data_IF_114582910521
#
_entry.id   IF_114582910521
#
_cell.length_a   1.000
_cell.length_b   1.000
_cell.length_c   1.000
_cell.angle_alpha   90.00
_cell.angle_beta   90.00
_cell.angle_gamma   90.00
#
_symmetry.space_group_name_H-M   'P 1'
#
loop_
_entity.id
_entity.type
_entity.pdbx_description
1 polymer ?
#
# COMPACT_ATOMS: atom_id res chain seq x y z
N UNK A 1 -24.71 -7.12 54.69
CA UNK A 1 -24.65 -7.14 53.42
C UNK A 1 -24.41 -6.69 52.75
N UNK A 2 -23.25 -6.04 52.25
CA UNK A 2 -22.62 -5.24 51.30
C UNK A 2 -22.87 -6.27 50.07
N UNK A 3 -23.99 -5.42 48.98
CA UNK A 3 -24.25 -5.96 47.50
C UNK A 3 -22.66 -5.03 46.79
N UNK A 4 -22.20 -6.05 46.25
CA UNK A 4 -21.09 -6.17 45.54
C UNK A 4 -21.72 -5.65 43.69
N UNK A 5 -22.45 -4.60 43.02
CA UNK A 5 -22.29 -4.19 41.93
C UNK A 5 -21.10 -4.29 40.87
N UNK A 6 -21.03 -5.52 40.34
CA UNK A 6 -20.56 -5.54 38.83
C UNK A 6 -20.86 -4.62 38.12
N UNK A 7 -20.25 -4.08 37.86
CA UNK A 7 -20.85 -2.81 36.63
C UNK A 7 -20.04 -3.61 35.17
N UNK A 8 -20.23 -4.10 34.54
CA UNK A 8 -19.96 -5.42 33.06
C UNK A 8 -20.33 -3.85 32.57
N UNK A 9 -18.82 -3.56 31.94
CA UNK A 9 -18.83 -2.30 31.02
C UNK A 9 -18.66 -3.30 29.71
N UNK A 10 -19.83 -3.10 28.65
CA UNK A 10 -19.86 -3.55 27.21
C UNK A 10 -19.60 -2.51 26.85
N UNK A 11 -18.40 -3.03 26.38
CA UNK A 11 -17.77 -1.75 24.83
C UNK A 11 -19.02 -2.17 23.90
N UNK A 12 -19.59 -1.40 23.57
CA UNK A 12 -21.02 -0.97 22.09
C UNK A 12 -19.75 -0.63 21.59
N UNK A 13 -19.35 -1.77 20.58
CA UNK A 13 -18.83 -1.85 18.98
C UNK A 13 -19.72 -0.79 18.52
N UNK A 14 -19.95 0.51 18.35
CA UNK A 14 -20.78 0.98 16.85
C UNK A 14 -20.61 0.80 15.91
N UNK A 15 -21.04 -0.45 15.50
CA UNK A 15 -21.50 -0.56 14.12
C UNK A 15 -22.32 0.40 13.72
N UNK A 16 -21.08 1.47 12.36
CA UNK A 16 -21.82 1.75 11.24
C UNK A 16 -22.98 1.55 10.62
N UNK A 17 -24.29 1.99 10.88
CA UNK A 17 -25.42 1.63 10.15
C UNK A 17 -25.51 1.61 8.76
N UNK A 18 -24.28 1.93 8.12
CA UNK A 18 -23.74 1.67 6.95
C UNK A 18 -22.76 0.35 5.89
N UNK A 19 -22.44 -0.31 6.92
CA UNK A 19 -21.43 -1.05 6.65
C UNK A 19 -19.82 -0.54 6.53
N UNK A 20 -19.91 0.62 6.49
CA UNK A 20 -18.36 0.99 6.55
C UNK A 20 -18.11 1.72 7.73
N UNK A 21 -16.91 1.26 8.47
CA UNK A 21 -16.26 0.97 9.83
C UNK A 21 -15.70 2.25 10.06
N UNK A 22 -15.69 3.18 11.11
CA UNK A 22 -15.42 4.26 12.09
C UNK A 22 -14.31 3.82 11.80
N UNK A 23 -13.73 5.48 11.63
CA UNK A 23 -11.95 5.63 12.11
C UNK A 23 -11.75 5.43 13.12
N UNK A 24 -10.66 4.38 13.14
CA UNK A 24 -9.96 3.81 14.46
C UNK A 24 -9.41 4.84 14.96
N UNK A 25 -9.47 4.49 16.23
CA UNK A 25 -8.61 5.44 17.16
C UNK A 25 -7.58 4.52 18.25
N UNK A 26 -6.14 4.91 18.90
CA UNK A 26 -5.57 6.04 17.91
C UNK A 26 -5.57 5.64 16.41
N UNK A 27 -5.57 6.38 15.53
CA UNK A 27 -5.25 6.32 14.11
C UNK A 27 -4.19 5.11 13.10
N UNK A 28 -4.28 4.48 13.06
CA UNK A 28 -3.36 3.34 12.41
C UNK A 28 -3.59 3.50 10.60
N UNK A 29 -2.54 3.07 10.00
CA UNK A 29 -2.35 2.89 8.30
C UNK A 29 -2.80 1.18 8.47
N UNK A 30 -2.25 0.18 9.19
CA UNK A 30 -2.88 -1.21 8.75
C UNK A 30 -3.74 -1.37 9.52
N UNK A 31 -4.90 -1.80 9.23
CA UNK A 31 -6.39 -2.30 9.65
C UNK A 31 -7.35 -3.09 9.39
N UNK A 32 -6.72 -4.71 10.44
CA UNK A 32 -6.81 -5.95 9.71
C UNK A 32 -7.65 -6.46 10.15
N UNK A 33 -8.61 -6.02 9.89
CA UNK A 33 -10.66 -6.69 10.08
C UNK A 33 -10.86 -7.79 10.41
N UNK A 34 -10.11 -8.16 8.89
CA UNK A 34 -10.25 -9.77 8.93
C UNK A 34 -8.82 -10.77 9.03
N UNK A 35 -8.12 -10.49 9.96
CA UNK A 35 -7.03 -10.98 10.38
C UNK A 35 -6.58 -12.03 9.65
N UNK A 36 -5.92 -11.51 8.48
CA UNK A 36 -4.81 -12.24 7.66
C UNK A 36 -3.78 -12.03 7.73
N UNK A 37 -3.20 -10.45 8.54
CA UNK A 37 -1.50 -10.81 9.21
C UNK A 37 -1.17 -11.78 10.36
N UNK A 38 -0.16 -11.82 10.17
CA UNK A 38 0.16 -12.00 11.52
C UNK A 38 0.56 -10.35 12.37
N UNK A 39 0.55 -10.67 13.59
CA UNK A 39 0.88 -9.69 14.38
C UNK A 39 2.30 -8.61 14.01
N UNK A 40 2.96 -9.40 14.15
CA UNK A 40 4.57 -9.36 13.49
C UNK A 40 4.69 -8.45 11.91
N UNK A 41 3.77 -9.30 11.05
CA UNK A 41 3.40 -8.79 9.61
C UNK A 41 3.13 -7.06 9.70
N UNK A 42 1.91 -7.51 10.73
CA UNK A 42 1.05 -5.87 10.90
C UNK A 42 2.18 -4.64 11.18
N UNK A 43 2.88 -5.03 12.16
CA UNK A 43 3.99 -4.11 13.30
C UNK A 43 4.71 -3.63 12.01
N UNK A 44 5.45 -4.54 10.91
CA UNK A 44 6.58 -4.19 10.37
C UNK A 44 5.66 -3.07 9.02
N UNK A 45 4.71 -3.57 8.46
CA UNK A 45 3.57 -2.98 7.66
C UNK A 45 3.50 -1.41 8.13
N UNK A 46 3.31 -1.13 9.10
CA UNK A 46 2.63 -0.04 10.12
C UNK A 46 4.19 0.61 10.24
N UNK A 47 5.10 0.02 10.80
CA UNK A 47 6.75 1.16 10.94
C UNK A 47 6.58 1.37 9.31
N UNK A 48 6.68 0.77 8.38
CA UNK A 48 7.12 0.89 6.90
C UNK A 48 6.03 1.94 6.33
N UNK A 49 4.77 2.09 6.50
CA UNK A 49 3.95 3.22 6.39
C UNK A 49 4.39 4.64 7.02
N UNK A 50 4.55 4.15 8.22
CA UNK A 50 4.53 5.57 9.27
C UNK A 50 5.70 6.10 8.78
N UNK A 51 6.60 5.27 8.48
CA UNK A 51 8.16 5.83 8.09
C UNK A 51 7.92 6.76 6.76
N UNK A 52 7.28 5.91 5.90
CA UNK A 52 7.29 6.72 4.59
C UNK A 52 6.12 7.80 4.84
N UNK A 53 5.15 8.00 4.98
CA UNK A 53 4.44 9.16 5.30
C UNK A 53 5.12 10.31 5.79
N UNK A 54 5.86 10.34 6.87
CA UNK A 54 6.92 11.12 7.44
C UNK A 54 7.58 11.82 6.49
N UNK A 55 8.68 10.61 5.25
CA UNK A 55 9.36 11.19 4.57
C UNK A 55 8.63 11.80 3.17
N UNK A 56 7.39 11.14 2.68
CA UNK A 56 6.83 12.18 2.00
C UNK A 56 5.59 12.59 1.77
N UNK A 57 4.97 12.77 2.73
CA UNK A 57 3.81 13.02 3.23
C UNK A 57 2.55 12.36 2.56
N UNK A 58 2.73 11.91 1.68
CA UNK A 58 2.00 10.52 0.99
C UNK A 58 1.55 9.58 2.35
N UNK A 59 0.18 9.02 1.92
CA UNK A 59 -0.79 8.00 3.37
C UNK A 59 -1.02 7.15 2.42
N UNK A 60 -0.83 6.02 2.92
CA UNK A 60 -1.02 4.56 2.23
C UNK A 60 -1.73 3.75 3.78
N UNK A 61 -2.99 3.41 3.24
CA UNK A 61 -3.66 2.94 4.55
C UNK A 61 -4.09 1.46 3.82
N UNK A 62 -3.81 0.45 4.74
CA UNK A 62 -4.62 -0.67 4.48
C UNK A 62 -5.16 -1.46 5.01
N UNK A 63 -6.65 -1.76 4.41
CA UNK A 63 -7.84 -2.47 5.11
C UNK A 63 -8.13 -3.77 4.78
N UNK A 64 -8.18 -4.66 5.73
CA UNK A 64 -8.75 -6.06 5.23
C UNK A 64 -10.05 -6.30 6.08
N UNK A 65 -11.31 -6.27 4.90
CA UNK A 65 -12.32 -7.23 5.58
C UNK A 65 -13.30 -8.11 5.27
N UNK A 66 -13.81 -8.61 5.63
CA UNK A 66 -14.21 -10.14 5.60
C UNK A 66 -16.19 -10.04 4.90
N UNK A 67 -16.78 -8.63 4.92
CA UNK A 67 -17.38 -7.88 4.38
C UNK A 67 -17.70 -6.58 4.05
N UNK A 68 -18.02 -6.30 2.69
CA UNK A 68 -17.93 -4.97 2.07
C UNK A 68 -19.32 -4.22 2.43
N UNK A 69 -20.09 -4.99 3.10
CA UNK A 69 -21.73 -4.16 3.49
C UNK A 69 -22.71 -3.73 2.14
N UNK A 70 -22.53 -4.59 1.19
CA UNK A 70 -22.96 -4.59 -0.09
C UNK A 70 -22.27 -3.62 -1.10
N UNK A 71 -21.39 -2.63 -0.75
CA UNK A 71 -20.56 -2.18 -1.32
C UNK A 71 -19.74 -3.11 -2.69
N UNK A 72 -19.59 -2.34 -3.47
CA UNK A 72 -17.95 -2.77 -4.39
C UNK A 72 -17.47 -2.11 -3.66
N UNK A 73 -15.62 -3.07 -4.38
CA UNK A 73 -14.23 -2.99 -3.60
C UNK A 73 -14.16 -1.40 -3.79
N UNK A 74 -14.74 -1.20 -4.80
CA UNK A 74 -14.08 0.62 -5.69
C UNK A 74 -14.77 1.48 -4.19
N UNK A 75 -16.29 1.42 -4.23
CA UNK A 75 -17.07 2.28 -3.76
C UNK A 75 -16.65 2.18 -1.88
N UNK A 76 -16.22 1.07 -1.31
CA UNK A 76 -16.01 0.59 -0.06
C UNK A 76 -14.30 1.44 0.52
N UNK A 77 -13.73 1.46 -0.30
CA UNK A 77 -12.50 1.77 -0.62
C UNK A 77 -12.21 3.41 -0.49
N UNK A 78 -12.83 3.86 -1.56
CA UNK A 78 -12.90 5.48 -1.49
C UNK A 78 -14.00 5.74 -0.37
N UNK A 79 -15.30 5.40 0.00
CA UNK A 79 -15.63 5.85 1.29
C UNK A 79 -14.79 6.05 2.66
N UNK A 80 -14.32 4.59 2.81
CA UNK A 80 -12.97 4.67 3.46
C UNK A 80 -12.20 6.04 3.54
N UNK A 81 -11.48 5.79 2.11
CA UNK A 81 -10.44 7.30 1.82
C UNK A 81 -10.88 8.69 2.45
N UNK A 82 -12.19 8.78 2.05
CA UNK A 82 -12.92 10.31 2.52
C UNK A 82 -13.35 10.42 3.77
N UNK A 83 -13.84 9.06 4.52
CA UNK A 83 -14.24 9.31 6.04
C UNK A 83 -13.42 9.11 6.73
N UNK A 84 -12.30 8.48 6.55
CA UNK A 84 -11.20 8.38 7.55
C UNK A 84 -10.12 9.71 7.17
N UNK A 85 -10.46 10.49 5.97
CA UNK A 85 -9.59 11.56 5.39
C UNK A 85 -8.31 11.34 5.05
N UNK A 86 -8.17 9.91 4.74
CA UNK A 86 -6.97 9.36 4.14
C UNK A 86 -5.82 10.29 3.32
N UNK A 87 -5.11 10.79 3.89
CA UNK A 87 -4.34 11.68 3.04
C UNK A 87 -4.46 13.21 3.28
N UNK A 88 -3.44 13.87 2.59
CA UNK A 88 -3.69 15.66 3.23
C UNK A 88 -4.71 16.75 2.27
N UNK A 89 -5.28 17.15 3.07
CA UNK A 89 -6.79 17.78 2.88
C UNK A 89 -6.33 19.29 1.74
N UNK A 90 -5.04 19.30 1.39
CA UNK A 90 -5.00 20.09 0.44
C UNK A 90 -4.07 19.35 -0.84
N UNK A 91 -3.65 18.59 -0.97
CA UNK A 91 -3.09 17.69 -2.00
C UNK A 91 -3.81 16.34 -1.91
N UNK A 92 -4.51 15.63 -1.48
CA UNK A 92 -5.47 14.88 -1.71
C UNK A 92 -4.20 13.63 -2.10
N UNK A 93 -2.94 13.57 -1.36
CA UNK A 93 -2.34 12.29 -1.37
C UNK A 93 -2.51 11.26 -0.48
N UNK A 94 -3.60 10.71 -0.27
CA UNK A 94 -3.70 9.36 -0.14
C UNK A 94 -3.95 8.10 -0.80
N UNK A 95 -3.69 7.09 -0.35
CA UNK A 95 -4.46 5.74 -1.27
C UNK A 95 -4.65 4.68 -0.04
N UNK A 96 -5.81 3.91 -0.59
CA UNK A 96 -6.20 2.93 0.27
C UNK A 96 -6.23 1.44 -0.32
N UNK A 97 -5.38 0.61 0.30
CA UNK A 97 -5.69 -1.08 -0.49
C UNK A 97 -6.34 -1.42 0.67
N UNK A 98 -7.16 -1.74 0.05
CA UNK A 98 -8.61 -2.49 0.30
C UNK A 98 -8.16 -4.55 -0.15
N UNK A 99 -8.63 -5.04 0.89
CA UNK A 99 -8.04 -6.22 0.65
C UNK A 99 -9.45 -7.44 1.64
N UNK A 100 -10.00 -7.94 0.83
CA UNK A 100 -10.98 -8.36 0.98
C UNK A 100 -10.52 -10.33 0.92
N UNK A 101 -10.85 -10.85 1.77
CA UNK A 101 -10.07 -12.07 1.72
C UNK A 101 -10.78 -13.04 1.02
N UNK A 102 -10.74 -14.60 0.16
CA UNK A 102 -11.24 -15.67 -0.27
C UNK A 102 -11.85 -16.39 0.52
N UNK A 103 -13.03 -16.60 0.69
CA UNK A 103 -13.93 -17.07 1.84
C UNK A 103 -14.50 -18.59 0.80
N UNK A 104 -14.76 -19.36 1.46
CA UNK A 104 -15.83 -20.67 1.15
C UNK A 104 -16.93 -20.15 -0.03
N UNK A 105 -17.54 -18.87 0.23
CA UNK A 105 -18.88 -18.75 -0.71
C UNK A 105 -18.39 -17.18 -1.69
N UNK A 106 -17.35 -17.04 -1.14
CA UNK A 106 -17.01 -15.74 -1.96
C UNK A 106 -15.56 -15.53 -2.84
N UNK A 107 -15.72 -14.73 -4.01
CA UNK A 107 -14.26 -14.87 -4.40
C UNK A 107 -13.42 -13.94 -3.38
N UNK A 108 -12.16 -13.68 -3.55
CA UNK A 108 -11.24 -12.46 -2.51
C UNK A 108 -11.05 -11.39 -3.62
N UNK A 109 -11.19 -9.89 -2.67
CA UNK A 109 -11.32 -9.12 -3.99
C UNK A 109 -9.86 -8.16 -3.32
N UNK A 110 -9.10 -7.63 -3.92
CA UNK A 110 -8.33 -6.47 -3.89
C UNK A 110 -8.27 -5.15 -4.43
N UNK A 111 -8.60 -4.20 -3.87
CA UNK A 111 -8.45 -2.69 -4.59
C UNK A 111 -7.13 -1.69 -4.14
N UNK A 112 -6.65 -1.06 -4.84
CA UNK A 112 -5.85 0.46 -4.95
C UNK A 112 -6.66 1.45 -5.39
N UNK A 113 -7.46 2.26 -4.44
CA UNK A 113 -8.14 3.52 -4.65
C UNK A 113 -7.05 4.81 -4.20
N UNK A 114 -7.11 5.70 -4.82
CA UNK A 114 -6.32 6.61 -4.78
C UNK A 114 -6.60 8.10 -4.79
N UNK A 115 -6.03 8.83 -3.63
CA UNK A 115 -6.72 10.00 -4.37
C UNK A 115 -6.16 11.26 -4.92
N UNK A 116 -6.72 12.31 -5.49
CA UNK A 116 -7.04 12.76 -6.50
C UNK A 116 -5.36 13.63 -6.90
N UNK A 117 -4.89 13.74 -6.07
CA UNK A 117 -3.41 14.21 -5.86
C UNK A 117 -2.16 13.41 -6.68
N UNK A 118 -2.37 12.35 -6.38
CA UNK A 118 -1.62 10.92 -6.89
C UNK A 118 -2.75 10.30 -7.99
N UNK A 119 -3.66 10.91 -8.84
CA UNK A 119 -3.84 10.20 -10.18
C UNK A 119 -2.91 10.78 -11.26
N UNK A 120 -2.07 11.37 -11.35
CA UNK A 120 -0.77 11.60 -11.98
C UNK A 120 0.38 10.92 -12.02
N UNK A 121 0.49 10.08 -10.78
CA UNK A 121 1.35 9.46 -10.59
C UNK A 121 0.97 7.84 -10.31
N UNK A 122 0.28 7.90 -9.82
CA UNK A 122 -0.61 6.25 -10.02
C UNK A 122 -1.76 6.52 -10.52
N UNK A 123 -1.66 6.37 -11.89
CA UNK A 123 -3.30 6.28 -12.72
C UNK A 123 -4.02 5.35 -12.74
N UNK A 124 -5.13 5.06 -12.78
CA UNK A 124 -5.94 3.42 -12.43
C UNK A 124 -5.71 2.06 -13.18
N UNK A 125 -5.20 2.67 -14.28
CA UNK A 125 -4.03 1.54 -15.75
C UNK A 125 -2.79 1.41 -14.90
N UNK A 126 -2.10 2.03 -13.84
CA UNK A 126 -0.94 1.91 -13.34
C UNK A 126 -1.39 0.99 -11.96
N UNK A 127 -2.38 1.15 -10.91
CA UNK A 127 -3.20 0.34 -10.82
C UNK A 127 -3.62 -0.89 -10.77
N UNK A 128 -3.99 -0.97 -11.86
CA UNK A 128 -4.34 -2.54 -12.25
C UNK A 128 -3.04 -2.90 -12.69
N UNK A 129 -2.07 -2.67 -12.56
CA UNK A 129 -1.39 -3.46 -13.18
C UNK A 129 -0.51 -3.91 -11.71
N UNK A 130 -0.27 -3.30 -11.15
CA UNK A 130 0.20 -3.58 -9.45
C UNK A 130 -0.67 -4.12 -8.73
N UNK A 131 -1.91 -4.17 -9.05
CA UNK A 131 -2.92 -5.36 -8.19
C UNK A 131 -2.97 -7.09 -9.71
N UNK A 132 -2.54 -6.59 -10.77
CA UNK A 132 -2.99 -7.99 -11.76
C UNK A 132 -1.62 -8.62 -11.43
N UNK A 133 -0.57 -7.79 -12.06
CA UNK A 133 0.59 -8.55 -12.00
C UNK A 133 1.18 -8.91 -10.43
N UNK A 134 1.28 -8.07 -10.01
CA UNK A 134 2.27 -7.98 -8.40
C UNK A 134 0.98 -8.62 -7.34
N UNK A 135 -0.32 -8.23 -7.18
CA UNK A 135 -0.98 -9.13 -5.72
C UNK A 135 -1.39 -10.27 -6.41
N UNK A 136 -2.53 -10.54 -7.32
CA UNK A 136 -3.13 -11.07 -7.68
C UNK A 136 -2.18 -12.61 -8.15
N UNK A 137 -1.26 -12.84 -8.85
CA UNK A 137 -0.64 -14.22 -8.94
C UNK A 137 0.02 -14.68 -7.08
N UNK A 138 0.32 -13.80 -6.39
CA UNK A 138 0.91 -14.56 -5.15
C UNK A 138 -0.68 -14.65 -4.13
N UNK A 139 -2.02 -13.97 -4.39
CA UNK A 139 -2.83 -14.12 -3.97
C UNK A 139 -3.48 -15.70 -4.50
N UNK A 140 -3.62 -15.90 -5.65
CA UNK A 140 -3.37 -17.09 -6.51
C UNK A 140 -3.10 -18.31 -5.73
N UNK A 141 -1.45 -17.75 -5.34
CA UNK A 141 -0.51 -19.30 -5.07
C UNK A 141 -0.19 -19.20 -3.51
N UNK A 142 -1.77 -19.59 -3.01
CA UNK A 142 -2.06 -19.58 -1.77
C UNK A 142 -2.36 -18.56 -0.47
N UNK A 143 -2.92 -17.61 -1.32
CA UNK A 143 -3.40 -16.54 0.02
C UNK A 143 -2.59 -15.47 0.99
N UNK A 144 -1.51 -15.59 0.26
CA UNK A 144 -0.50 -14.77 0.83
C UNK A 144 -0.45 -13.28 0.78
N UNK A 145 -0.97 -12.87 2.02
CA UNK A 145 -1.71 -11.64 1.87
C UNK A 145 -0.36 -10.30 2.20
N UNK A 146 0.36 -11.03 2.98
CA UNK A 146 1.64 -10.45 3.43
C UNK A 146 2.31 -9.95 2.62
N UNK A 147 2.82 -11.17 1.82
CA UNK A 147 3.82 -11.07 0.13
C UNK A 147 2.94 -10.23 -0.74
N UNK A 148 1.58 -10.69 -1.01
CA UNK A 148 0.74 -9.82 -1.88
C UNK A 148 0.73 -7.90 -1.66
N UNK A 149 0.40 -7.86 -0.09
CA UNK A 149 0.50 -6.60 -0.01
C UNK A 149 2.14 -5.47 -0.37
N UNK A 150 3.38 -6.32 0.60
CA UNK A 150 4.30 -5.91 0.23
C UNK A 150 4.89 -5.81 -1.10
N UNK A 151 4.32 -6.60 -2.20
CA UNK A 151 4.54 -6.71 -4.23
C UNK A 151 3.94 -5.39 -4.40
N UNK A 152 2.48 -4.86 -4.05
CA UNK A 152 1.96 -3.89 -4.21
C UNK A 152 2.69 -2.42 -3.66
N UNK A 153 3.17 -2.74 -2.38
CA UNK A 153 4.01 -1.24 -1.84
C UNK A 153 5.32 -1.12 -2.10
N UNK A 154 6.13 -1.95 -2.70
CA UNK A 154 7.01 -2.22 -3.72
C UNK A 154 7.50 -1.53 -5.02
N UNK A 155 6.24 -1.23 -5.26
CA UNK A 155 5.92 -0.50 -6.58
C UNK A 155 5.49 1.03 -6.32
N UNK A 156 4.41 1.18 -5.46
CA UNK A 156 3.42 2.22 -4.87
C UNK A 156 4.79 3.23 -4.30
N UNK A 157 5.41 3.09 -3.51
CA UNK A 157 6.52 3.48 -2.69
C UNK A 157 7.39 4.52 -3.09
N UNK A 158 8.27 3.85 -4.15
CA UNK A 158 8.93 4.54 -4.93
C UNK A 158 8.62 5.70 -5.97
N UNK A 159 7.46 4.74 -6.44
CA UNK A 159 6.59 5.84 -7.57
C UNK A 159 6.05 7.25 -6.55
N UNK A 160 5.54 7.11 -5.78
CA UNK A 160 5.05 8.35 -4.97
C UNK A 160 6.57 8.85 -4.13
N UNK A 161 7.05 8.34 -4.03
CA UNK A 161 8.99 9.70 -3.98
C UNK A 161 9.33 9.80 -5.45
N UNK A 162 8.23 9.82 -6.31
CA UNK A 162 9.04 10.62 -7.73
C UNK A 162 10.40 9.46 -7.93
N UNK A 163 10.66 8.72 -7.71
CA UNK A 163 11.86 7.48 -8.15
C UNK A 163 11.75 7.28 -9.66
N UNK A 164 10.82 6.83 -9.91
CA UNK A 164 10.45 6.21 -11.38
C UNK A 164 8.69 6.82 -11.28
N UNK A 165 8.29 6.78 -12.96
CA UNK A 165 6.67 6.54 -13.24
C UNK A 165 5.97 5.71 -14.26
N UNK A 166 5.10 5.65 -14.45
CA UNK A 166 4.24 4.49 -15.15
C UNK A 166 4.95 4.09 -16.32
N UNK A 167 5.08 5.75 -17.12
CA UNK A 167 6.53 5.23 -18.55
C UNK A 167 7.72 4.42 -18.20
N UNK A 168 8.20 4.44 -17.60
CA UNK A 168 9.56 4.02 -16.62
C UNK A 168 9.58 2.70 -15.94
N UNK A 169 8.18 1.83 -15.25
CA UNK A 169 7.88 1.15 -14.95
C UNK A 169 7.34 0.08 -15.98
N UNK A 170 7.06 0.48 -17.18
CA UNK A 170 6.42 0.07 -18.22
C UNK A 170 7.60 -0.63 -19.20
N UNK A 171 9.11 0.12 -19.28
CA UNK A 171 9.87 -0.28 -20.18
C UNK A 171 10.88 -1.16 -19.24
N UNK A 172 10.59 -1.23 -17.79
CA UNK A 172 11.31 -2.49 -17.03
C UNK A 172 10.87 -3.96 -17.29
N UNK A 173 9.61 -4.21 -17.32
CA UNK A 173 8.91 -5.19 -17.56
C UNK A 173 9.23 -5.78 -18.92
N UNK A 174 9.28 -4.93 -20.36
CA UNK A 174 9.58 -5.18 -21.51
C UNK A 174 10.76 -5.46 -21.84
N UNK A 175 11.84 -5.68 -21.01
CA UNK A 175 13.07 -5.82 -21.19
C UNK A 175 13.56 -7.25 -22.16
N UNK A 176 13.13 -7.46 -23.36
CA UNK A 176 13.40 -8.48 -24.02
C UNK A 176 14.84 -9.33 -24.04
N UNK A 177 14.80 -10.61 -24.46
CA UNK A 177 16.39 -11.39 -24.51
C UNK A 177 17.29 -10.37 -25.51
N UNK A 178 16.81 -9.50 -26.24
CA UNK A 178 17.76 -8.60 -27.07
C UNK A 178 18.40 -7.65 -26.32
N UNK A 179 17.31 -7.08 -25.22
CA UNK A 179 17.92 -6.06 -24.43
C UNK A 179 18.98 -6.41 -23.32
N UNK A 180 18.59 -7.66 -22.64
CA UNK A 180 19.71 -8.53 -22.13
C UNK A 180 21.02 -8.40 -22.95
N UNK A 181 21.01 -9.18 -24.12
CA UNK A 181 22.32 -9.72 -24.73
C UNK A 181 22.88 -7.54 -25.12
N UNK A 182 22.58 -6.76 -25.55
CA UNK A 182 22.55 -5.52 -25.91
C UNK A 182 23.62 -5.11 -24.31
N UNK A 183 22.64 -5.08 -22.85
CA UNK A 183 23.70 -4.83 -21.81
C UNK A 183 24.43 -6.02 -21.45
N UNK A 184 25.26 -7.09 -21.62
CA UNK A 184 25.83 -8.34 -21.92
C UNK A 184 27.07 -7.24 -22.73
N UNK A 185 26.32 -6.57 -23.87
CA UNK A 185 27.32 -6.74 -25.01
C UNK A 185 28.20 -5.12 -24.37
N UNK A 186 27.05 -4.41 -24.24
CA UNK A 186 27.72 -3.15 -23.40
C UNK A 186 28.84 -3.24 -22.00
N UNK A 187 28.32 -4.29 -21.00
CA UNK A 187 28.77 -4.75 -20.35
C UNK A 187 30.58 -5.22 -20.13
N UNK A 188 30.63 -6.26 -21.54
CA UNK A 188 31.97 -6.42 -22.30
C UNK A 188 32.70 -5.51 -22.86
N UNK A 189 32.39 -4.24 -23.32
CA UNK A 189 33.33 -3.13 -23.75
C UNK A 189 33.72 -2.26 -22.50
N UNK A 190 32.28 -2.61 -21.46
CA UNK A 190 33.19 -1.15 -20.58
C UNK A 190 33.92 -2.48 -19.69
N UNK A 191 33.85 -3.88 -19.92
CA UNK A 191 35.21 -4.58 -19.00
C UNK A 191 36.55 -4.68 -19.72
N UNK A 192 36.52 -4.78 -21.02
CA UNK A 192 37.59 -4.50 -21.87
C UNK A 192 38.10 -3.27 -21.97
N UNK A 193 37.36 -1.83 -21.38
CA UNK A 193 37.57 -0.40 -21.34
C UNK A 193 38.69 -0.30 -19.87
N UNK A 194 37.98 -0.95 -19.03
CA UNK A 194 38.20 -1.02 -17.85
C UNK A 194 39.64 -1.76 -17.31
N UNK A 195 40.41 -2.41 -18.15
CA UNK A 195 41.64 -2.70 -18.06
C UNK A 195 42.56 -1.70 -18.38
N UNK A 196 42.05 -0.64 -18.49
CA UNK A 196 42.84 0.17 -19.50
C UNK A 196 43.34 1.54 -18.44
N UNK A 197 42.66 1.73 -17.49
CA UNK A 197 42.41 3.13 -17.00
C UNK A 197 41.97 2.31 -15.54
N UNK A 198 42.65 3.14 -14.53
CA UNK A 198 42.62 3.05 -13.30
C UNK A 198 41.71 4.43 -12.80
N UNK A 199 40.39 4.15 -12.14
CA UNK A 199 40.29 5.56 -11.42
C UNK A 199 39.39 5.12 -10.22
N UNK A 200 39.53 6.06 -8.72
CA UNK A 200 39.86 6.06 -7.39
C UNK A 200 38.41 5.94 -6.45
N UNK A 201 38.53 5.03 -5.61
CA UNK A 201 36.98 5.46 -5.03
C UNK A 201 36.54 6.38 -4.20
N UNK A 202 35.45 6.95 -3.88
CA UNK A 202 34.80 7.78 -2.69
C UNK A 202 33.93 6.86 -1.97
N UNK A 203 33.81 7.01 -0.78
CA UNK A 203 32.80 6.42 0.43
C UNK A 203 31.66 7.85 0.53
N UNK A 204 30.45 7.41 0.71
CA UNK A 204 29.46 7.75 1.81
C UNK A 204 29.01 7.53 3.05
N UNK A 205 28.81 8.19 4.05
CA UNK A 205 28.86 7.56 5.06
C UNK A 205 27.54 8.44 5.41
N UNK A 206 26.12 7.68 5.34
CA UNK A 206 24.73 8.21 6.18
C UNK A 206 24.48 8.15 7.87
N UNK A 207 24.17 9.17 8.61
CA UNK A 207 23.72 9.04 10.04
C UNK A 207 22.42 8.80 9.77
N UNK A 208 21.54 8.35 10.56
CA UNK A 208 20.26 7.89 10.74
C UNK A 208 20.03 8.78 11.98
N UNK A 209 19.06 9.15 12.81
CA UNK A 209 18.35 9.75 14.15
C UNK A 209 17.17 9.02 13.97
N UNK A 210 16.08 8.49 14.62
CA UNK A 210 14.68 8.35 14.61
C UNK A 210 13.87 9.35 15.74
N UNK A 211 12.75 9.80 15.65
CA UNK A 211 12.19 10.26 16.47
C UNK A 211 10.64 9.55 16.08
N UNK A 212 10.26 8.87 17.26
CA UNK A 212 8.78 8.57 17.42
C UNK A 212 8.08 9.99 17.41
N UNK A 213 7.30 9.83 16.71
CA UNK A 213 5.72 11.05 16.56
C UNK A 213 4.97 10.28 16.14
N UNK A 214 3.83 10.42 16.74
CA UNK A 214 2.18 9.77 16.61
C UNK A 214 1.60 10.23 15.08
N UNK A 215 0.96 9.53 14.45
CA UNK A 215 0.54 9.53 13.31
C UNK A 215 -0.92 10.52 13.31
N UNK A 216 -1.36 11.03 12.37
CA UNK A 216 -3.00 11.30 12.18
C UNK A 216 -2.90 11.58 10.66
N UNK A 217 -4.23 11.46 10.66
CA UNK A 217 -4.45 11.66 9.01
C UNK A 217 -4.89 13.17 8.54
N UNK A 218 -4.24 13.59 7.67
CA UNK A 218 -4.34 14.54 7.10
C UNK A 218 -5.90 15.33 6.29
N UNK A 219 -7.51 14.88 6.18
CA UNK A 219 -8.10 14.68 6.00
C UNK A 219 -8.03 15.06 4.00
N UNK A 220 -7.12 14.16 3.63
CA UNK A 220 -7.87 14.17 1.65
C UNK A 220 -8.87 13.56 1.61
N UNK A 221 -9.19 13.95 0.33
CA UNK A 221 -10.08 13.02 -0.68
C UNK A 221 -10.35 12.54 -1.77
N UNK A 222 -11.15 11.29 -1.78
CA UNK A 222 -10.86 10.64 -3.22
C UNK A 222 -11.74 11.12 -4.18
N UNK A 223 -11.30 10.73 -5.54
CA UNK A 223 -11.98 10.80 -6.87
C UNK A 223 -12.52 10.09 -6.81
N UNK A 224 -12.91 8.84 -6.72
CA UNK A 224 -13.46 7.14 -7.14
C UNK A 224 -12.71 6.73 -7.87
N UNK A 225 -11.14 6.99 -8.56
CA UNK A 225 -9.95 6.66 -9.16
C UNK A 225 -9.44 5.45 -8.59
N UNK A 226 -8.82 4.76 -8.95
CA UNK A 226 -7.85 2.98 -8.50
C UNK A 226 -8.37 2.27 -9.73
N UNK A 227 -7.79 0.88 -9.37
CA UNK A 227 -8.04 -0.43 -9.39
C UNK A 227 -8.66 -1.60 -8.50
N UNK A 228 -8.98 -2.53 -8.69
CA UNK A 228 -8.90 -3.62 -8.45
C UNK A 228 -9.01 -5.23 -9.11
N UNK A 229 -8.82 -6.08 -8.40
CA UNK A 229 -9.31 -7.18 -9.17
C UNK A 229 -9.32 -8.46 -8.31
N UNK A 230 -10.10 -9.62 -8.70
CA UNK A 230 -10.38 -11.06 -8.13
C UNK A 230 -9.27 -12.14 -8.24
N UNK A 231 -9.54 -13.00 -7.07
CA UNK A 231 -9.14 -14.42 -7.54
C UNK A 231 -10.09 -15.33 -6.67
#
# INVERSE_FOLDING_TARGET
>A
MVAVLLMSWVASVAQAADGIPERPYPPRLVNDMAGVFSEAAAAQLEDSLVAFSKQTSNQVVIVTTNDLGGYTPNEYATEIGDRWGVGQKKIDNGIVILIKPKTRFSKGQVFIATGRGLEGALPDVFCNRIVEDKMIPILKDGNNYTAATWAALKVIMPVCRGEYNYETYQSDEDLSLFDWIFVIAILLVFIGFRIFLPFGGGSFTSGSSGSSGGFDFGGGSFGGGGAGGSW
#
